data_IF_217313113850
#
_entry.id   IF_217313113850
#
_cell.length_a   1.000
_cell.length_b   1.000
_cell.length_c   1.000
_cell.angle_alpha   90.00
_cell.angle_beta   90.00
_cell.angle_gamma   90.00
#
_symmetry.space_group_name_H-M   'P 1'
#
loop_
_entity.id
_entity.type
_entity.pdbx_description
1 polymer ?
#
# COMPACT_ATOMS: atom_id res chain seq x y z
N UNK A 1 17.71 -11.17 3.64
CA UNK A 1 16.53 -10.93 3.94
C UNK A 1 15.48 -10.63 2.37
N UNK A 2 14.51 -10.74 2.58
CA UNK A 2 13.79 -10.94 0.95
C UNK A 2 13.05 -9.33 0.98
N UNK A 3 13.63 -8.34 0.04
CA UNK A 3 13.10 -6.68 -0.62
C UNK A 3 11.57 -7.48 -0.37
N UNK A 4 11.13 -6.56 0.34
CA UNK A 4 9.34 -5.78 0.43
C UNK A 4 9.42 -4.48 0.70
N UNK A 5 8.18 -4.27 -0.14
CA UNK A 5 7.59 -2.55 0.54
C UNK A 5 6.53 -3.34 1.28
N UNK A 6 6.13 -2.63 2.39
CA UNK A 6 5.14 -2.39 3.40
C UNK A 6 4.33 -1.66 3.16
N UNK A 7 3.00 -1.83 2.45
CA UNK A 7 2.01 -0.53 3.25
C UNK A 7 0.97 -0.69 4.30
N UNK A 8 1.08 -0.23 5.33
CA UNK A 8 0.04 0.23 6.28
C UNK A 8 -1.32 1.09 6.32
N UNK A 9 -2.25 0.60 5.39
CA UNK A 9 -3.74 1.33 6.15
C UNK A 9 -3.89 1.29 7.26
N UNK A 10 -4.61 2.71 7.40
CA UNK A 10 -5.26 2.25 8.83
C UNK A 10 -4.56 2.42 9.75
N UNK A 11 -3.13 2.32 10.43
CA UNK A 11 -2.64 1.89 11.53
C UNK A 11 -3.01 2.81 12.37
N UNK A 12 -2.13 2.63 13.80
CA UNK A 12 -2.68 3.60 14.57
C UNK A 12 -4.13 3.91 15.26
N UNK A 13 -4.82 2.90 15.44
CA UNK A 13 -6.16 3.14 15.81
C UNK A 13 -6.99 3.94 14.27
N UNK A 14 -6.33 3.58 13.40
CA UNK A 14 -7.21 4.33 11.92
C UNK A 14 -6.98 5.55 11.76
N UNK A 15 -5.51 5.79 12.24
CA UNK A 15 -4.90 7.46 12.17
C UNK A 15 -3.89 7.73 11.08
N UNK A 16 -3.41 6.56 11.02
CA UNK A 16 -2.29 6.55 9.91
C UNK A 16 -2.12 5.88 8.73
N UNK A 17 -1.30 6.04 7.78
CA UNK A 17 -0.84 4.97 6.75
C UNK A 17 0.95 5.14 6.56
N UNK A 18 1.85 4.35 6.36
CA UNK A 18 3.02 4.14 6.02
C UNK A 18 3.43 3.31 5.03
N UNK A 19 4.32 3.59 4.59
CA UNK A 19 5.15 2.78 3.53
C UNK A 19 6.70 2.65 3.96
N UNK A 20 7.12 1.50 4.18
CA UNK A 20 8.46 1.15 5.04
C UNK A 20 8.57 -0.26 3.69
N UNK A 21 10.40 0.19 4.10
CA UNK A 21 11.11 -1.08 3.27
C UNK A 21 11.48 -1.97 4.22
N UNK A 22 11.35 -3.25 3.87
CA UNK A 22 11.92 -4.43 4.51
C UNK A 22 11.22 -4.80 6.44
N UNK A 23 10.11 -4.01 6.40
CA UNK A 23 9.45 -3.85 7.84
C UNK A 23 10.25 -3.33 8.79
N UNK A 24 11.58 -2.46 8.32
CA UNK A 24 12.63 -1.76 9.04
C UNK A 24 11.81 0.23 9.10
N UNK A 25 12.51 0.36 10.31
CA UNK A 25 12.61 1.76 10.64
C UNK A 25 13.89 2.14 9.98
N UNK A 26 13.73 4.02 9.50
CA UNK A 26 12.69 4.35 9.65
C UNK A 26 11.50 4.25 8.73
N UNK A 27 10.24 4.67 8.43
CA UNK A 27 9.62 4.24 7.70
C UNK A 27 9.76 5.09 6.61
N UNK A 28 9.50 4.51 5.04
CA UNK A 28 9.64 6.08 4.09
C UNK A 28 8.73 6.80 4.15
N UNK A 29 7.58 6.89 3.73
CA UNK A 29 6.44 7.45 3.97
C UNK A 29 5.52 6.83 5.32
N UNK A 30 5.09 8.99 5.65
CA UNK A 30 4.47 8.84 6.81
C UNK A 30 3.15 10.04 6.87
N UNK A 31 1.77 9.53 7.02
CA UNK A 31 0.46 10.23 6.62
C UNK A 31 -0.54 10.09 7.78
N UNK A 32 -0.64 11.54 7.83
CA UNK A 32 -1.86 11.29 8.65
C UNK A 32 -3.12 10.94 7.87
N UNK A 33 -4.00 9.27 8.00
CA UNK A 33 -5.27 9.11 7.33
C UNK A 33 -6.35 8.81 8.48
N UNK A 34 -6.80 9.93 9.43
CA UNK A 34 -7.75 9.64 10.31
C UNK A 34 -9.01 9.12 9.52
N UNK A 35 -9.78 8.12 10.48
CA UNK A 35 -11.06 7.41 9.94
C UNK A 35 -10.65 6.69 8.51
N UNK A 36 -9.86 6.59 7.78
CA UNK A 36 -9.37 6.00 6.74
C UNK A 36 -10.12 4.76 6.32
N UNK A 37 -10.18 3.90 7.11
CA UNK A 37 -11.18 2.60 6.97
C UNK A 37 -12.52 2.18 8.09
N UNK A 38 -13.33 1.71 7.53
CA UNK A 38 -14.89 1.52 8.50
C UNK A 38 -14.81 0.36 8.24
N UNK A 39 -15.35 -0.02 9.41
CA UNK A 39 -16.30 -1.70 9.67
C UNK A 39 -17.54 -2.33 8.46
N UNK A 40 -17.58 -1.09 8.10
CA UNK A 40 -19.44 -2.01 7.68
C UNK A 40 -19.41 -1.52 6.04
N UNK A 41 -17.79 -0.71 5.78
CA UNK A 41 -17.70 -0.36 4.14
C UNK A 41 -16.59 -0.67 3.40
N UNK A 42 -16.89 -1.05 2.54
CA UNK A 42 -15.47 -1.32 1.80
C UNK A 42 -14.68 -0.17 1.00
N UNK A 43 -13.75 0.04 1.24
CA UNK A 43 -12.57 1.19 0.68
C UNK A 43 -11.91 0.40 0.17
N UNK A 44 -12.03 0.72 -1.48
CA UNK A 44 -11.15 0.67 -2.46
C UNK A 44 -9.54 1.39 -2.53
N UNK A 45 -8.98 0.91 -2.89
CA UNK A 45 -7.20 1.86 -2.90
C UNK A 45 -6.93 0.91 -4.45
N UNK A 46 -5.86 1.96 -4.56
CA UNK A 46 -5.15 1.43 -5.66
C UNK A 46 -3.49 1.58 -5.42
N UNK A 47 -3.06 0.19 -5.60
CA UNK A 47 -1.33 0.06 -5.21
C UNK A 47 -0.41 0.06 -6.72
N UNK A 48 -0.02 0.89 -7.03
CA UNK A 48 0.99 0.68 -8.33
C UNK A 48 2.92 0.95 -7.78
N UNK A 49 2.92 -0.65 -8.45
CA UNK A 49 4.67 -0.77 -8.47
C UNK A 49 5.20 -0.36 -9.78
N UNK A 50 5.84 0.37 -10.33
CA UNK A 50 6.30 0.80 -11.75
C UNK A 50 8.08 1.08 -11.81
N UNK A 51 8.83 0.45 -12.39
CA UNK A 51 10.32 1.28 -11.93
C UNK A 51 10.88 1.67 -10.67
N UNK A 52 10.44 0.92 -9.64
CA UNK A 52 11.34 1.35 -8.23
C UNK A 52 10.05 2.51 -7.86
N UNK A 53 8.95 3.09 -8.57
CA UNK A 53 8.03 3.65 -7.57
C UNK A 53 7.00 2.98 -7.38
N UNK A 54 6.75 3.44 -6.59
CA UNK A 54 5.28 2.83 -5.09
C UNK A 54 4.55 3.49 -5.09
N UNK A 55 3.29 3.80 -5.19
CA UNK A 55 2.34 4.68 -5.36
C UNK A 55 0.62 4.25 -4.60
N UNK A 56 0.43 4.73 -3.96
CA UNK A 56 -1.02 4.19 -3.19
C UNK A 56 -2.06 5.47 -3.61
N UNK A 57 -2.86 4.76 -3.92
CA UNK A 57 -3.91 6.27 -4.66
C UNK A 57 -5.38 5.24 -3.95
N UNK A 58 -6.58 6.27 -3.45
CA UNK A 58 -7.66 6.20 -3.37
C UNK A 58 -8.11 5.83 -4.75
N UNK A 59 -9.47 4.54 -4.78
CA UNK A 59 -9.75 3.42 -6.22
C UNK A 59 -11.22 4.93 -6.52
N UNK A 60 -11.53 5.29 -6.13
CA UNK A 60 -12.91 6.56 -6.43
C UNK A 60 -12.11 7.36 -6.87
N UNK A 61 -10.57 8.07 -6.72
CA UNK A 61 -9.91 9.32 -7.34
C UNK A 61 -8.68 8.87 -7.41
N UNK A 62 -8.74 9.58 -8.57
CA UNK A 62 -6.56 9.51 -9.01
C UNK A 62 -5.98 10.26 -7.98
N UNK A 63 -6.14 10.74 -6.27
CA UNK A 63 -5.58 10.92 -5.81
C UNK A 63 -5.16 10.22 -4.43
N UNK A 64 -3.75 10.46 -4.70
CA UNK A 64 -2.56 9.45 -4.02
C UNK A 64 -2.59 10.13 -2.54
N UNK A 65 -2.50 8.97 -2.13
CA UNK A 65 -1.99 9.07 -0.28
C UNK A 65 -0.38 9.23 -0.44
N UNK A 66 0.02 7.94 -0.93
CA UNK A 66 1.15 7.63 -0.19
C UNK A 66 2.16 7.43 -1.91
N UNK A 67 3.44 7.93 -1.62
CA UNK A 67 4.47 8.04 -3.15
C UNK A 67 5.85 7.62 -2.47
N UNK A 68 5.96 6.39 -3.13
CA UNK A 68 7.81 6.74 -2.40
C UNK A 68 8.76 6.23 -4.03
N UNK A 69 9.86 6.44 -4.23
CA UNK A 69 10.88 6.27 -5.59
C UNK A 69 11.92 5.49 -4.63
N UNK A 70 12.23 4.44 -5.12
CA UNK A 70 13.23 3.32 -4.63
C UNK A 70 14.52 3.25 -5.60
N UNK A 71 15.23 3.62 -5.88
CA UNK A 71 16.09 3.55 -6.81
C UNK A 71 17.27 2.70 -6.69
N UNK A 72 17.04 1.60 -5.93
CA UNK A 72 17.94 0.58 -5.54
C UNK A 72 16.69 -0.91 -6.62
N UNK A 73 15.48 -0.56 -6.61
CA UNK A 73 14.52 -1.36 -7.08
C UNK A 73 14.56 -2.88 -7.36
N UNK A 74 13.63 -3.79 -6.61
CA UNK A 74 13.65 -5.31 -6.80
C UNK A 74 12.04 -5.51 -7.60
N UNK A 75 12.34 -6.72 -8.51
CA UNK A 75 11.30 -7.44 -8.98
C UNK A 75 10.21 -7.59 -8.07
N UNK A 76 9.15 -7.56 -7.91
CA UNK A 76 7.98 -8.04 -7.08
C UNK A 76 6.99 -9.29 -7.59
N UNK A 77 7.32 -10.70 -7.36
CA UNK A 77 6.66 -11.92 -7.83
C UNK A 77 5.67 -12.02 -7.25
N UNK A 78 5.98 -11.55 -6.18
CA UNK A 78 4.07 -11.98 -5.08
C UNK A 78 3.71 -11.19 -3.67
N UNK A 79 2.35 -10.81 -4.14
CA UNK A 79 1.99 -9.96 -2.82
C UNK A 79 1.40 -10.02 -1.53
N UNK A 80 0.88 -10.15 -0.52
CA UNK A 80 0.35 -10.82 0.59
C UNK A 80 -0.23 -9.45 1.27
N UNK A 81 -1.48 -9.89 1.91
CA UNK A 81 -2.63 -9.16 2.88
C UNK A 81 -2.64 -9.71 3.90
N UNK A 82 -2.66 -8.84 5.00
CA UNK A 82 -2.74 -8.98 6.51
C UNK A 82 -3.88 -8.37 7.54
N UNK A 83 -4.33 -8.18 8.16
CA UNK A 83 -4.48 -7.67 9.37
C UNK A 83 -3.64 -7.29 10.45
N UNK A 84 -3.51 -6.07 11.40
CA UNK A 84 -2.59 -6.61 12.43
C UNK A 84 -3.41 -6.20 13.99
N UNK A 85 -3.59 -7.24 14.64
CA UNK A 85 -4.74 -7.09 15.76
C UNK A 85 -6.23 -6.50 15.53
N UNK A 86 -6.96 -6.75 13.92
CA UNK A 86 -8.15 -6.90 13.60
C UNK A 86 -8.64 -7.34 12.92
N UNK A 87 -9.77 -8.10 12.73
CA UNK A 87 -10.39 -8.91 11.52
C UNK A 87 -10.71 -7.88 10.11
N UNK A 88 -10.39 -8.43 9.31
CA UNK A 88 -10.56 -7.75 7.98
C UNK A 88 -11.12 -8.17 6.81
N UNK A 89 -12.07 -8.12 5.76
CA UNK A 89 -12.50 -9.07 4.88
C UNK A 89 -12.00 -8.31 3.49
N UNK A 90 -11.54 -8.76 2.26
CA UNK A 90 -10.24 -8.40 0.97
C UNK A 90 -11.19 -8.61 -0.05
N UNK A 91 -11.60 -7.82 -1.34
CA UNK A 91 -11.82 -8.39 -2.36
C UNK A 91 -10.36 -7.80 -3.10
N UNK A 92 -9.69 -8.85 -3.88
CA UNK A 92 -8.33 -8.41 -4.28
C UNK A 92 -8.55 -8.68 -6.15
N UNK A 93 -8.17 -7.63 -7.01
CA UNK A 93 -8.43 -7.48 -8.41
C UNK A 93 -7.08 -7.28 -8.66
N UNK A 94 -6.18 -8.06 -9.11
CA UNK A 94 -4.83 -7.89 -9.80
C UNK A 94 -4.99 -7.86 -11.60
N UNK A 95 -4.14 -6.58 -11.81
CA UNK A 95 -4.26 -6.27 -13.83
C UNK A 95 -2.62 -6.53 -13.40
N UNK A 96 -2.40 -7.06 -15.13
CA UNK A 96 -1.05 -6.82 -15.55
C UNK A 96 -1.26 -6.00 -16.47
N UNK A 97 -0.55 -4.61 -16.31
CA UNK A 97 -0.47 -3.43 -17.50
C UNK A 97 0.50 -4.28 -19.02
N UNK A 98 -0.62 -5.10 -19.66
CA UNK A 98 0.30 -5.40 -20.63
C UNK A 98 0.60 -4.37 -21.87
N UNK A 99 0.15 -3.30 -21.16
CA UNK A 99 0.04 -2.27 -22.34
C UNK A 99 1.21 -1.40 -22.58
N UNK A 100 2.22 -1.93 -22.62
CA UNK A 100 3.82 -1.36 -22.72
C UNK A 100 4.73 -2.29 -23.97
N UNK A 101 4.29 -2.58 -25.09
CA UNK A 101 4.71 -3.14 -26.27
C UNK A 101 5.65 -1.85 -26.99
#
# INVERSE_FOLDING_TARGET
MDPMYEIILGGWRNKQSVLRYCRKKPDKVIVSTPRLLDPDNFKKFLIKWRKGKVTVQYGDSSKVIMEWQDFTSFGISHFGVRTFGASGQWCINHFDDHSAS
#
